data_IF_567296998602
#
_entry.id   IF_567296998602
#
_cell.length_a   1.000
_cell.length_b   1.000
_cell.length_c   1.000
_cell.angle_alpha   90.00
_cell.angle_beta   90.00
_cell.angle_gamma   90.00
#
_symmetry.space_group_name_H-M   'P 1'
#
loop_
_entity.id
_entity.type
_entity.pdbx_description
1 polymer ?
#
# COMPACT_ATOMS: atom_id res chain seq x y z
N UNK A 1 -49.63 11.48 -11.20
CA UNK A 1 -49.88 11.76 -12.32
C UNK A 1 -48.48 11.89 -13.50
N UNK A 2 -48.57 10.47 -14.90
CA UNK A 2 -47.69 10.57 -16.03
C UNK A 2 -46.62 9.82 -15.53
N UNK A 3 -46.03 9.22 -16.02
CA UNK A 3 -46.23 7.71 -17.38
C UNK A 3 -45.35 7.61 -17.57
N UNK A 4 -45.05 5.95 -17.26
CA UNK A 4 -43.92 5.26 -18.39
C UNK A 4 -43.55 5.65 -19.74
N UNK A 5 -42.61 5.36 -20.03
CA UNK A 5 -42.02 4.54 -21.48
C UNK A 5 -41.32 3.62 -21.46
N UNK A 6 -41.16 2.62 -21.67
CA UNK A 6 -40.83 1.10 -22.00
C UNK A 6 -40.48 1.16 -23.59
N UNK A 7 -39.78 1.06 -24.14
CA UNK A 7 -38.86 0.94 -25.42
C UNK A 7 -38.37 -0.62 -25.47
N UNK A 8 -38.67 -1.64 -25.74
CA UNK A 8 -38.64 -2.80 -26.51
C UNK A 8 -38.36 -2.43 -27.83
N UNK A 9 -37.34 -3.30 -28.89
CA UNK A 9 -37.11 -3.30 -29.78
C UNK A 9 -36.19 -4.68 -29.76
N UNK A 10 -36.74 -5.67 -30.34
CA UNK A 10 -36.81 -6.52 -31.00
C UNK A 10 -35.70 -6.67 -32.31
N UNK A 11 -35.65 -8.32 -32.36
CA UNK A 11 -34.46 -8.96 -33.25
C UNK A 11 -34.81 -9.05 -34.78
N UNK A 12 -33.17 -9.09 -35.31
CA UNK A 12 -33.96 -10.10 -36.68
C UNK A 12 -32.75 -11.03 -36.95
N UNK A 13 -33.07 -12.21 -37.26
CA UNK A 13 -32.52 -13.27 -37.47
C UNK A 13 -31.99 -13.25 -39.18
N UNK A 14 -31.29 -13.62 -39.75
CA UNK A 14 -30.85 -13.93 -41.24
C UNK A 14 -29.70 -14.89 -41.25
N UNK A 15 -30.16 -16.52 -41.94
CA UNK A 15 -29.72 -17.49 -41.82
C UNK A 15 -29.67 -17.36 -43.89
N UNK A 16 -28.51 -17.37 -44.27
CA UNK A 16 -28.15 -17.87 -45.69
C UNK A 16 -27.24 -18.79 -45.78
N UNK A 17 -27.13 -19.73 -45.95
CA UNK A 17 -26.78 -20.86 -46.32
C UNK A 17 -26.02 -20.82 -47.71
N UNK A 18 -25.42 -21.27 -48.19
CA UNK A 18 -24.62 -21.76 -49.48
C UNK A 18 -23.28 -22.44 -49.37
N UNK A 19 -23.89 -23.61 -50.11
CA UNK A 19 -22.96 -24.64 -50.30
C UNK A 19 -22.11 -24.10 -51.73
N UNK A 20 -20.68 -24.20 -51.95
CA UNK A 20 -19.94 -24.76 -52.95
C UNK A 20 -19.05 -25.05 -52.76
N UNK A 21 -18.83 -26.41 -53.04
CA UNK A 21 -17.92 -27.73 -53.18
C UNK A 21 -16.58 -27.47 -54.31
N UNK A 22 -15.73 -27.10 -54.16
CA UNK A 22 -14.41 -27.42 -55.11
C UNK A 22 -13.60 -28.44 -55.00
N UNK A 23 -12.61 -29.26 -55.17
CA UNK A 23 -11.54 -29.67 -55.11
C UNK A 23 -10.64 -28.80 -56.10
N UNK A 24 -9.22 -29.48 -54.81
CA UNK A 24 -7.96 -29.33 -56.17
C UNK A 24 -6.88 -28.53 -55.38
N UNK A 25 -6.11 -29.61 -55.48
CA UNK A 25 -4.73 -29.44 -55.27
C UNK A 25 -4.04 -29.30 -53.82
N UNK A 26 -2.77 -29.77 -53.83
CA UNK A 26 -2.37 -30.29 -52.35
C UNK A 26 -0.68 -28.76 -52.84
N UNK A 27 -0.52 -28.11 -51.80
CA UNK A 27 0.94 -27.38 -51.85
C UNK A 27 0.95 -27.29 -50.42
N UNK A 28 2.13 -27.98 -49.79
CA UNK A 28 2.11 -27.78 -48.48
C UNK A 28 3.27 -27.12 -48.22
N UNK A 29 2.76 -25.75 -47.40
CA UNK A 29 4.03 -24.97 -47.05
C UNK A 29 3.71 -25.22 -45.62
N UNK A 30 4.82 -25.49 -44.80
CA UNK A 30 5.29 -25.90 -43.13
C UNK A 30 5.26 -24.08 -43.12
N UNK A 31 4.05 -23.73 -42.31
CA UNK A 31 3.60 -22.35 -41.72
C UNK A 31 3.71 -22.66 -39.95
N UNK A 32 4.68 -22.70 -39.35
CA UNK A 32 4.69 -22.72 -37.83
C UNK A 32 3.54 -21.72 -37.88
N UNK A 33 2.37 -22.40 -37.08
CA UNK A 33 1.77 -21.28 -36.36
C UNK A 33 2.18 -21.14 -34.54
N UNK A 34 2.83 -20.32 -34.50
CA UNK A 34 3.12 -19.63 -33.61
C UNK A 34 1.69 -19.63 -32.52
N UNK A 35 1.89 -20.59 -31.78
CA UNK A 35 0.76 -20.85 -31.01
C UNK A 35 1.10 -19.57 -29.74
N UNK A 36 0.42 -18.19 -29.95
CA UNK A 36 0.49 -17.70 -28.89
C UNK A 36 -0.42 -18.01 -27.46
N UNK A 37 0.68 -18.87 -26.61
CA UNK A 37 -0.05 -19.15 -25.39
C UNK A 37 -0.49 -17.73 -25.00
N UNK A 38 -2.01 -17.82 -24.81
CA UNK A 38 -2.37 -16.90 -24.02
C UNK A 38 -1.34 -17.31 -22.81
N UNK A 39 -0.93 -16.53 -21.73
CA UNK A 39 -0.62 -16.24 -20.33
C UNK A 39 -2.17 -16.93 -19.41
N UNK A 40 -2.08 -18.49 -19.67
CA UNK A 40 -2.61 -18.07 -18.17
C UNK A 40 -1.90 -18.24 -16.68
N UNK A 41 -2.98 -17.22 -16.19
CA UNK A 41 -2.45 -16.80 -15.00
C UNK A 41 -1.83 -17.82 -13.78
N UNK A 42 -0.96 -17.82 -13.75
CA UNK A 42 -0.41 -19.01 -13.08
C UNK A 42 -1.02 -18.99 -11.47
N UNK A 43 -1.44 -19.97 -10.77
CA UNK A 43 -1.89 -19.61 -9.76
C UNK A 43 -1.12 -19.20 -8.55
N UNK A 44 -1.20 -17.49 -7.65
CA UNK A 44 -0.44 -17.64 -7.20
C UNK A 44 0.78 -17.80 -6.29
N UNK A 45 1.72 -17.97 -7.12
CA UNK A 45 2.65 -19.16 -6.13
C UNK A 45 3.20 -18.34 -5.16
N UNK A 46 3.11 -19.09 -4.10
CA UNK A 46 3.32 -18.74 -2.41
C UNK A 46 4.45 -17.95 -2.51
N UNK A 47 4.30 -17.18 -2.21
CA UNK A 47 5.50 -15.57 -1.73
C UNK A 47 6.90 -16.79 -0.98
N UNK A 48 7.98 -16.13 -1.50
CA UNK A 48 9.14 -16.20 -1.08
C UNK A 48 9.25 -15.91 0.54
N UNK A 49 10.06 -16.72 1.24
CA UNK A 49 10.05 -16.17 2.79
C UNK A 49 10.61 -15.07 2.70
N UNK A 50 11.19 -14.65 1.64
CA UNK A 50 11.86 -12.78 1.54
C UNK A 50 10.63 -11.75 1.36
N UNK A 51 9.83 -11.94 0.61
CA UNK A 51 9.00 -11.57 0.47
C UNK A 51 7.58 -11.66 1.20
N UNK A 52 7.55 -12.77 1.75
CA UNK A 52 6.44 -12.92 2.82
C UNK A 52 6.88 -11.66 4.44
N UNK A 53 8.24 -11.75 4.25
CA UNK A 53 8.62 -11.18 5.64
C UNK A 53 8.59 -9.57 4.92
N UNK A 54 9.13 -9.32 4.02
CA UNK A 54 8.95 -7.99 3.30
C UNK A 54 7.22 -7.32 3.77
N UNK A 55 6.07 -8.22 3.30
CA UNK A 55 5.00 -8.00 3.48
C UNK A 55 4.62 -7.62 4.56
N UNK A 56 5.00 -8.65 5.55
CA UNK A 56 4.62 -8.32 7.18
C UNK A 56 5.22 -7.14 7.66
N UNK A 57 6.66 -6.90 7.30
CA UNK A 57 7.03 -5.64 7.90
C UNK A 57 6.88 -4.00 7.65
N UNK A 58 5.84 -4.27 6.07
CA UNK A 58 5.40 -3.18 5.51
C UNK A 58 4.08 -3.03 6.48
N UNK A 59 3.01 -4.52 6.92
CA UNK A 59 1.77 -4.06 7.75
C UNK A 59 2.20 -3.73 8.79
N UNK A 60 3.55 -3.89 9.95
CA UNK A 60 4.06 -3.92 11.06
C UNK A 60 4.26 -2.48 11.10
N UNK A 61 4.80 -2.11 10.01
CA UNK A 61 5.45 0.00 10.39
C UNK A 61 4.21 0.21 9.75
N UNK A 62 3.09 -0.10 9.32
CA UNK A 62 1.85 1.32 8.98
C UNK A 62 1.12 0.75 10.29
N UNK A 63 0.73 -0.32 10.64
CA UNK A 63 0.08 -0.29 12.01
C UNK A 63 0.50 -0.11 12.83
N UNK A 64 2.15 0.36 13.37
CA UNK A 64 3.05 1.21 14.74
C UNK A 64 2.85 2.50 14.38
N UNK A 65 2.36 3.21 13.02
CA UNK A 65 2.08 4.55 12.67
C UNK A 65 1.26 4.98 13.08
N UNK A 66 -0.25 3.81 12.14
CA UNK A 66 -1.60 4.26 12.71
C UNK A 66 -1.74 4.54 14.21
N UNK A 67 -1.12 3.58 15.19
CA UNK A 67 -1.22 3.81 16.13
C UNK A 67 -1.09 5.12 16.98
N UNK A 68 0.64 5.12 16.95
CA UNK A 68 0.91 6.32 17.66
C UNK A 68 0.57 7.75 16.50
N UNK A 69 -0.04 7.54 15.79
CA UNK A 69 -0.57 8.88 15.10
C UNK A 69 -2.19 9.20 15.60
N UNK A 70 -2.91 8.06 16.15
CA UNK A 70 -4.09 8.45 16.72
C UNK A 70 -3.98 9.02 18.27
N UNK A 71 -2.86 8.27 18.93
CA UNK A 71 -2.73 8.90 20.08
C UNK A 71 -2.17 10.18 19.94
N UNK A 72 -1.53 10.92 18.75
CA UNK A 72 -0.74 12.43 18.73
C UNK A 72 -2.18 13.46 18.22
N UNK A 73 -2.98 12.66 17.78
CA UNK A 73 -4.77 13.72 17.22
C UNK A 73 -5.19 13.56 18.57
N UNK A 74 -4.91 13.28 19.63
CA UNK A 74 -6.00 13.42 20.61
C UNK A 74 -5.24 14.14 22.10
N UNK A 75 -3.83 14.11 22.02
CA UNK A 75 -2.72 14.74 22.91
C UNK A 75 -2.17 15.58 22.40
N UNK A 76 -1.84 16.10 20.75
CA UNK A 76 -0.63 16.91 20.67
C UNK A 76 -1.33 18.49 20.84
N UNK A 77 -0.31 18.82 21.54
CA UNK A 77 -0.73 20.49 21.77
C UNK A 77 -0.72 21.42 20.13
N UNK A 78 0.33 21.50 19.41
CA UNK A 78 0.09 22.08 18.26
C UNK A 78 -0.77 21.74 17.12
N UNK A 79 -0.86 22.53 16.60
CA UNK A 79 -1.90 22.40 15.64
C UNK A 79 -1.09 21.51 14.32
N UNK A 80 -0.25 21.91 14.08
CA UNK A 80 1.13 21.40 13.24
C UNK A 80 1.36 20.01 13.75
N UNK A 81 2.02 19.47 14.72
CA UNK A 81 1.79 18.41 14.81
C UNK A 81 0.50 17.16 14.61
N UNK A 82 -1.05 17.78 14.89
CA UNK A 82 -1.93 17.26 14.67
C UNK A 82 -1.84 17.43 13.27
N UNK A 83 -1.43 18.25 12.53
CA UNK A 83 -1.87 17.98 10.90
C UNK A 83 -1.25 17.14 10.30
N UNK A 84 0.07 16.71 11.29
CA UNK A 84 1.00 15.49 11.11
C UNK A 84 0.63 14.39 10.79
N UNK A 85 -0.33 14.23 12.16
CA UNK A 85 -0.76 12.79 12.92
C UNK A 85 -1.78 12.49 11.84
N UNK A 86 -2.76 13.51 11.56
CA UNK A 86 -3.71 13.18 10.34
C UNK A 86 -3.45 12.51 9.36
N UNK A 87 -2.45 13.05 8.90
CA UNK A 87 -1.50 12.59 7.77
C UNK A 87 -0.65 11.23 7.66
N UNK A 88 -0.43 11.04 8.89
CA UNK A 88 -0.07 9.60 9.16
C UNK A 88 -1.36 8.70 9.41
N UNK A 89 -2.35 8.88 9.90
CA UNK A 89 -3.74 8.15 10.33
C UNK A 89 -4.08 7.96 8.16
N UNK A 90 -4.19 9.11 7.58
CA UNK A 90 -4.76 8.60 6.40
C UNK A 90 -4.00 7.97 5.81
N UNK A 91 -2.34 8.24 5.00
CA UNK A 91 -1.59 7.69 4.31
C UNK A 91 -0.94 6.34 5.42
N UNK A 92 -0.86 6.09 6.08
CA UNK A 92 -1.22 5.09 6.60
C UNK A 92 -1.71 3.65 6.71
N UNK A 93 -2.95 4.21 6.81
CA UNK A 93 -3.91 3.61 6.97
C UNK A 93 -4.46 2.97 5.32
N UNK A 94 -4.40 3.88 4.32
CA UNK A 94 -4.96 3.62 2.98
C UNK A 94 -3.82 2.59 2.54
N UNK A 95 -2.29 3.02 2.58
CA UNK A 95 -1.23 1.93 2.60
C UNK A 95 -1.32 0.29 3.35
N UNK A 96 -1.71 0.40 4.45
CA UNK A 96 -2.07 -0.42 5.45
C UNK A 96 -3.20 -1.53 4.55
N UNK A 97 -4.19 -0.46 3.96
CA UNK A 97 -5.73 -1.53 3.26
C UNK A 97 -4.97 -2.27 2.26
N UNK A 98 -4.10 -1.70 1.37
CA UNK A 98 -3.26 -2.15 0.07
C UNK A 98 -2.12 -3.24 0.55
N UNK A 99 -1.62 -3.21 1.67
CA UNK A 99 -0.99 -4.39 2.45
C UNK A 99 -1.73 -5.75 2.24
N UNK A 100 -2.99 -5.41 3.14
CA UNK A 100 -3.75 -6.43 3.34
C UNK A 100 -4.49 -7.19 2.53
N UNK A 101 -4.41 -6.01 1.40
CA UNK A 101 -5.50 -6.46 0.28
C UNK A 101 -4.35 -8.05 -0.56
N UNK A 102 -3.23 -7.32 -0.56
CA UNK A 102 -2.13 -8.34 -1.44
C UNK A 102 -1.87 -9.53 -0.47
N UNK A 103 -1.67 -9.15 0.84
CA UNK A 103 -1.36 -10.61 1.89
C UNK A 103 -2.53 -11.58 1.65
N UNK A 104 -4.21 -11.06 1.69
CA UNK A 104 -5.12 -11.95 1.75
C UNK A 104 -5.26 -12.63 0.26
N UNK A 105 -4.63 -11.97 -1.09
CA UNK A 105 -4.53 -12.64 -1.95
C UNK A 105 -3.27 -13.92 -2.19
N UNK A 106 -2.25 -13.55 -1.35
CA UNK A 106 -1.23 -14.11 -1.28
C UNK A 106 -1.35 -15.48 0.13
N UNK A 107 -2.77 -15.39 0.96
CA UNK A 107 -2.56 -16.55 1.75
C UNK A 107 -1.92 -16.22 3.21
N UNK A 108 -1.20 -14.84 2.96
CA UNK A 108 -0.52 -14.57 4.05
C UNK A 108 -0.61 -13.77 5.57
N UNK A 109 -0.73 -14.07 6.47
CA UNK A 109 -1.02 -13.71 7.85
C UNK A 109 -0.41 -12.56 8.14
N UNK A 110 -1.10 -11.56 8.37
CA UNK A 110 -0.24 -10.32 8.74
C UNK A 110 -0.63 -9.91 10.54
N UNK A 111 0.39 -9.09 10.98
CA UNK A 111 0.05 -9.06 12.55
C UNK A 111 -1.32 -7.88 12.61
N UNK A 112 -1.86 -7.63 13.62
CA UNK A 112 -2.84 -7.30 13.92
C UNK A 112 -2.29 -6.17 14.86
N UNK A 113 -1.44 -6.52 15.70
CA UNK A 113 -1.37 -4.97 16.67
C UNK A 113 0.23 -4.29 16.45
N UNK A 114 0.47 -3.14 17.12
CA UNK A 114 1.64 -2.87 16.92
C UNK A 114 2.85 -3.91 17.99
N UNK A 115 3.92 -3.72 17.32
CA UNK A 115 4.71 -4.58 17.94
C UNK A 115 5.43 -3.85 19.69
N UNK A 116 5.99 -4.82 20.05
CA UNK A 116 6.35 -4.57 21.95
C UNK A 116 7.21 -3.08 21.80
N UNK A 117 8.30 -2.77 20.80
CA UNK A 117 8.89 -1.68 21.13
C UNK A 117 7.87 -0.45 20.86
N UNK A 118 7.16 -0.31 20.12
CA UNK A 118 5.85 0.28 19.66
C UNK A 118 4.45 0.83 20.84
N UNK A 119 4.34 -0.15 21.05
CA UNK A 119 3.76 -0.68 22.63
C UNK A 119 4.44 0.09 23.85
N UNK A 120 5.28 0.01 24.23
CA UNK A 120 6.44 0.88 25.01
C UNK A 120 6.87 2.39 24.48
N UNK A 121 6.69 2.86 23.52
CA UNK A 121 6.70 3.79 22.77
C UNK A 121 5.60 4.66 23.15
N UNK A 122 4.25 3.59 22.72
CA UNK A 122 3.06 4.31 22.99
C UNK A 122 2.54 5.04 24.72
N UNK A 123 3.01 3.88 25.25
CA UNK A 123 3.05 3.96 26.33
C UNK A 123 3.51 5.20 27.33
N UNK A 124 5.15 5.37 26.66
CA UNK A 124 5.92 6.15 27.35
C UNK A 124 4.88 7.82 26.80
N UNK A 125 4.87 7.98 25.58
CA UNK A 125 3.61 9.17 25.07
C UNK A 125 2.48 9.40 25.74
N UNK A 126 1.64 8.34 26.40
CA UNK A 126 0.57 8.56 27.36
C UNK A 126 0.88 9.33 28.29
N UNK A 127 2.11 9.07 28.90
CA UNK A 127 2.39 9.79 30.25
C UNK A 127 2.88 11.13 29.98
N UNK A 128 3.23 11.71 28.70
CA UNK A 128 3.51 13.14 28.58
C UNK A 128 2.16 14.21 28.05
N UNK A 129 2.34 15.08 28.07
CA UNK A 129 1.61 16.23 27.82
C UNK A 129 2.14 17.53 27.33
N UNK A 130 1.64 18.25 26.45
CA UNK A 130 2.02 19.72 25.96
C UNK A 130 3.08 19.57 25.17
N UNK A 131 4.04 20.77 25.30
CA UNK A 131 5.25 20.73 24.35
C UNK A 131 6.24 19.23 24.31
N UNK A 132 6.39 18.37 25.91
CA UNK A 132 6.69 16.92 25.82
C UNK A 132 6.51 16.22 24.91
N UNK A 133 4.99 16.16 25.18
CA UNK A 133 4.66 15.12 24.40
C UNK A 133 4.38 15.24 22.84
N UNK A 134 4.52 16.33 21.85
CA UNK A 134 4.95 16.93 20.48
C UNK A 134 6.44 16.66 20.50
N UNK A 135 7.27 16.98 20.67
CA UNK A 135 8.51 16.85 21.16
C UNK A 135 9.08 15.48 20.73
N UNK A 136 8.29 14.52 21.61
CA UNK A 136 8.83 13.31 21.44
C UNK A 136 7.99 12.50 20.99
N UNK A 137 6.25 12.65 19.93
CA UNK A 137 6.20 12.20 19.34
C UNK A 137 6.88 12.26 18.23
N UNK A 138 7.34 13.97 17.93
CA UNK A 138 7.87 14.12 16.58
C UNK A 138 9.47 13.72 16.29
N UNK A 139 10.06 13.29 17.75
CA UNK A 139 11.33 13.02 17.89
C UNK A 139 11.27 11.25 16.95
N UNK A 140 10.40 10.55 17.87
CA UNK A 140 10.71 9.00 17.67
C UNK A 140 9.59 8.79 16.69
N UNK A 141 8.38 8.75 16.58
CA UNK A 141 7.75 8.08 15.56
C UNK A 141 7.64 9.12 14.41
N UNK A 142 7.75 10.24 14.64
CA UNK A 142 7.84 10.96 12.94
C UNK A 142 9.31 11.17 12.22
N UNK A 143 10.58 11.16 13.33
CA UNK A 143 11.89 11.00 12.34
C UNK A 143 12.26 9.92 12.47
N UNK A 144 12.90 9.31 13.99
CA UNK A 144 13.58 7.98 13.96
C UNK A 144 12.37 6.52 13.03
N UNK A 145 11.31 6.64 13.22
CA UNK A 145 10.65 5.70 12.57
C UNK A 145 10.75 5.64 11.26
N UNK A 146 10.37 7.30 10.87
CA UNK A 146 10.47 6.92 9.16
C UNK A 146 11.48 6.91 8.55
N UNK A 147 13.07 7.43 9.41
CA UNK A 147 14.35 6.63 8.94
C UNK A 147 14.57 5.26 9.44
N UNK A 148 14.22 4.74 9.65
CA UNK A 148 14.38 3.37 10.04
C UNK A 148 13.25 2.17 9.06
N UNK A 149 12.36 2.65 8.63
CA UNK A 149 11.36 2.49 7.66
C UNK A 149 11.93 2.85 6.13
N UNK A 150 12.12 3.98 6.09
CA UNK A 150 13.15 4.59 4.52
C UNK A 150 14.45 3.43 4.45
N UNK A 151 15.03 3.30 5.26
CA UNK A 151 16.38 2.50 5.20
C UNK A 151 16.13 1.07 5.15
N UNK A 152 14.96 0.61 5.80
CA UNK A 152 14.31 -1.02 5.51
C UNK A 152 14.07 -1.10 3.78
N UNK A 153 12.86 -0.13 3.10
CA UNK A 153 12.29 -0.20 2.26
C UNK A 153 13.35 -0.04 1.10
N UNK A 154 14.31 1.04 1.41
CA UNK A 154 15.60 0.66 0.28
C UNK A 154 16.27 -0.07 -0.34
N UNK A 155 16.74 -0.92 1.64
CA UNK A 155 17.19 -2.07 1.67
C UNK A 155 17.07 -3.65 1.02
N UNK A 156 15.36 -3.20 0.81
CA UNK A 156 14.58 -4.55 0.42
C UNK A 156 13.98 -4.35 -0.64
N UNK A 157 13.97 -3.21 -1.70
CA UNK A 157 13.60 -2.83 -2.90
C UNK A 157 14.35 -4.10 -3.96
N UNK A 158 15.48 -4.45 -3.86
CA UNK A 158 16.14 -4.93 -4.62
C UNK A 158 16.13 -6.94 -4.41
N UNK A 159 15.78 -6.91 -3.29
CA UNK A 159 15.25 -7.92 -2.79
C UNK A 159 13.95 -8.83 -2.74
N UNK A 160 12.60 -8.10 -3.40
CA UNK A 160 11.77 -8.41 -3.66
C UNK A 160 11.50 -9.09 -4.74
N UNK A 161 11.19 -10.22 -4.99
CA UNK A 161 10.74 -10.53 -6.52
C UNK A 161 9.69 -10.92 -6.76
N UNK A 162 8.23 -10.74 -5.60
CA UNK A 162 6.80 -10.67 -6.32
C UNK A 162 6.73 -9.45 -6.21
N UNK A 163 5.74 -9.16 -7.83
CA UNK A 163 5.63 -8.25 -8.50
C UNK A 163 4.74 -6.96 -7.45
N UNK A 164 3.58 -7.75 -6.96
CA UNK A 164 2.42 -7.83 -6.01
C UNK A 164 3.26 -6.68 -4.56
N UNK A 165 4.15 -7.46 -4.05
CA UNK A 165 5.02 -7.16 -3.10
C UNK A 165 5.96 -5.44 -2.94
N UNK A 166 6.86 -5.82 -4.31
CA UNK A 166 7.38 -4.64 -4.64
C UNK A 166 6.90 -3.60 -4.84
N UNK A 167 5.35 -3.39 -5.44
CA UNK A 167 4.56 -2.24 -6.03
C UNK A 167 4.28 -1.71 -4.93
N UNK A 168 3.70 -2.33 -3.66
CA UNK A 168 3.92 -1.84 -2.76
C UNK A 168 5.10 -1.42 -2.38
N UNK A 169 5.50 -1.96 -1.96
CA UNK A 169 7.40 -1.20 -1.24
C UNK A 169 7.85 0.21 -2.59
N UNK A 170 7.68 0.07 -4.03
CA UNK A 170 7.81 0.97 -4.50
C UNK A 170 6.64 2.43 -4.41
N UNK A 171 5.39 2.33 -4.33
CA UNK A 171 4.42 2.90 -3.72
C UNK A 171 4.81 3.41 -2.31
N UNK A 172 5.24 3.10 -1.21
CA UNK A 172 5.82 3.20 0.26
C UNK A 172 6.50 3.91 0.02
N UNK A 173 7.95 3.89 -0.85
CA UNK A 173 9.21 4.74 -0.10
C UNK A 173 9.04 5.95 -0.47
N UNK A 174 7.93 6.58 -1.58
CA UNK A 174 8.44 7.88 -1.61
C UNK A 174 7.23 8.95 -0.60
N UNK A 175 6.48 7.99 -0.09
CA UNK A 175 5.32 8.36 0.83
C UNK A 175 6.07 8.83 2.10
N UNK A 176 6.88 7.51 2.63
CA UNK A 176 7.62 7.94 3.83
C UNK A 176 8.65 8.69 3.44
N UNK A 177 9.67 9.10 2.51
CA UNK A 177 10.35 10.26 2.42
C UNK A 177 9.95 11.33 2.55
N UNK A 178 9.12 11.84 1.81
CA UNK A 178 8.21 13.06 2.31
C UNK A 178 7.23 13.00 4.17
N UNK A 179 7.06 12.31 4.75
CA UNK A 179 7.01 12.00 5.75
C UNK A 179 8.02 12.52 6.77
N UNK A 180 9.01 11.88 6.44
CA UNK A 180 10.47 12.12 7.09
C UNK A 180 10.91 13.87 7.33
N UNK A 181 10.80 14.16 5.75
CA UNK A 181 10.81 15.22 5.29
C UNK A 181 10.31 16.58 6.03
N UNK A 182 9.26 16.16 6.46
CA UNK A 182 7.62 17.04 7.06
C UNK A 182 8.37 16.87 8.29
N UNK A 183 8.42 15.76 8.99
CA UNK A 183 8.66 15.46 10.58
C UNK A 183 10.14 16.00 11.04
N UNK A 184 11.37 16.13 10.02
CA UNK A 184 12.03 17.29 10.05
C UNK A 184 12.27 18.58 10.43
N UNK A 185 11.27 18.97 9.44
CA UNK A 185 10.81 20.51 9.71
C UNK A 185 10.09 20.59 10.86
N UNK A 186 8.88 20.03 11.45
CA UNK A 186 8.22 20.46 12.15
C UNK A 186 9.20 20.58 13.82
N UNK A 187 9.97 19.21 13.59
CA UNK A 187 11.28 19.17 14.54
C UNK A 187 12.03 20.50 14.89
N UNK A 188 12.90 20.63 13.36
CA UNK A 188 13.30 21.75 13.73
C UNK A 188 12.80 22.80 14.14
N UNK A 189 11.84 23.44 13.99
CA UNK A 189 10.94 24.53 14.25
C UNK A 189 10.34 25.06 15.73
N UNK A 190 10.12 23.47 16.24
CA UNK A 190 10.08 23.44 17.43
C UNK A 190 11.40 23.59 18.70
N UNK A 191 11.98 23.53 18.00
CA UNK A 191 13.74 23.87 18.68
C UNK A 191 13.87 25.25 18.86
N UNK A 192 14.02 25.54 17.68
CA UNK A 192 14.11 27.03 17.02
C UNK A 192 13.50 27.90 18.18
N UNK A 193 11.91 27.28 18.61
CA UNK A 193 11.15 28.17 19.40
C UNK A 193 10.92 28.03 20.81
N UNK A 194 11.93 27.15 21.01
CA UNK A 194 12.36 27.16 22.78
C UNK A 194 13.71 27.87 23.63
N UNK A 195 14.39 28.21 22.15
CA UNK A 195 15.35 29.03 22.39
C UNK A 195 15.63 30.48 22.80
N UNK A 196 13.87 31.08 22.61
CA UNK A 196 13.91 32.54 22.90
C UNK A 196 12.59 32.71 23.28
#
# INVERSE_FOLDING_TARGET
MHTSKTLKRLLAVSAVAAMFSTVGVQAQTTSAAQTQTAGQAQPDARLSSGDEKALKDMAQANINEVAAARLALDKAQTSEVKTFAQKMVDDHGAALTKVKTVAQKKGVELPAEPDAAHKALNSRLENQRGDAFDKMYMEYAGVKDHEKVLSKLKSDASKIDDPDVKALANEHTPVVEQHLKSAEQISTRAGASADK
#
